data_IF_083294223269
#
_entry.id   IF_083294223269
#
_cell.length_a   1.000
_cell.length_b   1.000
_cell.length_c   1.000
_cell.angle_alpha   90.00
_cell.angle_beta   90.00
_cell.angle_gamma   90.00
#
_symmetry.space_group_name_H-M   'P 1'
#
loop_
_entity.id
_entity.type
_entity.pdbx_description
1 polymer ?
#
# COMPACT_ATOMS: atom_id res chain seq x y z
N UNK A 1 -21.11 -13.41 -37.43
CA UNK A 1 -21.53 -12.29 -37.26
C UNK A 1 -21.65 -12.01 -35.99
N UNK A 2 -20.18 -10.68 -35.70
CA UNK A 2 -19.96 -10.26 -34.53
C UNK A 2 -19.57 -11.10 -33.03
N UNK A 3 -18.66 -11.74 -32.42
CA UNK A 3 -17.90 -11.67 -31.43
C UNK A 3 -17.46 -10.63 -31.18
N UNK A 4 -18.07 -10.25 -30.42
CA UNK A 4 -17.36 -8.55 -29.53
C UNK A 4 -17.59 -9.38 -27.89
N UNK A 5 -16.86 -10.41 -27.36
CA UNK A 5 -15.97 -10.49 -26.23
C UNK A 5 -14.62 -9.52 -26.57
N UNK A 6 -15.12 -7.82 -26.34
CA UNK A 6 -13.71 -7.18 -26.40
C UNK A 6 -13.13 -8.02 -24.89
N UNK A 7 -12.56 -8.60 -24.35
CA UNK A 7 -11.47 -8.96 -23.64
C UNK A 7 -10.65 -8.07 -23.46
N UNK A 8 -11.05 -6.73 -22.72
CA UNK A 8 -10.20 -5.55 -22.41
C UNK A 8 -8.71 -6.08 -22.06
N UNK A 9 -7.85 -6.47 -22.67
CA UNK A 9 -6.50 -6.84 -22.26
C UNK A 9 -5.75 -5.70 -21.01
N UNK A 10 -5.69 -6.41 -20.23
CA UNK A 10 -5.32 -5.32 -18.91
C UNK A 10 -4.34 -6.76 -18.89
N UNK A 11 -3.05 -6.15 -19.81
CA UNK A 11 -1.30 -6.60 -19.67
C UNK A 11 -1.12 -7.30 -18.36
N UNK A 12 -0.08 -8.46 -19.21
CA UNK A 12 0.43 -9.33 -18.28
C UNK A 12 1.74 -8.96 -17.71
N UNK A 13 2.53 -9.09 -16.52
CA UNK A 13 3.50 -9.24 -16.21
C UNK A 13 3.84 -10.52 -15.13
N UNK A 14 4.11 -11.52 -15.65
CA UNK A 14 4.59 -12.15 -14.40
C UNK A 14 6.31 -12.10 -14.22
N UNK A 15 6.78 -11.17 -13.48
CA UNK A 15 7.77 -11.12 -13.19
C UNK A 15 8.14 -10.61 -12.13
N UNK A 16 8.72 -11.01 -11.00
CA UNK A 16 9.24 -11.56 -9.71
C UNK A 16 8.26 -10.52 -8.52
N UNK A 17 7.99 -11.66 -7.40
CA UNK A 17 7.03 -11.18 -6.52
C UNK A 17 7.30 -10.04 -5.69
N UNK A 18 6.44 -9.16 -6.41
CA UNK A 18 6.03 -7.81 -5.46
C UNK A 18 4.88 -7.29 -5.60
N UNK A 19 3.95 -7.62 -4.63
CA UNK A 19 2.26 -7.30 -5.62
C UNK A 19 2.30 -5.56 -5.54
N UNK A 20 2.18 -5.33 -6.83
CA UNK A 20 2.00 -3.92 -7.06
C UNK A 20 0.71 -3.68 -7.02
N UNK A 21 0.21 -2.78 -6.12
CA UNK A 21 -1.34 -2.40 -5.72
C UNK A 21 -1.39 -0.63 -6.81
N UNK A 22 -2.59 -0.85 -7.29
CA UNK A 22 -3.12 0.45 -7.82
C UNK A 22 -4.12 1.25 -6.91
N UNK A 23 -3.89 1.93 -6.74
CA UNK A 23 -4.92 2.74 -5.53
C UNK A 23 -5.45 4.26 -6.17
N UNK A 24 -6.69 4.67 -6.27
CA UNK A 24 -7.35 5.69 -6.81
C UNK A 24 -7.55 6.68 -5.94
N UNK A 25 -6.78 7.58 -5.88
CA UNK A 25 -6.77 9.10 -4.99
C UNK A 25 -8.32 9.71 -5.38
N UNK A 26 -8.21 10.54 -4.42
CA UNK A 26 -9.35 10.91 -4.10
C UNK A 26 -10.69 11.62 -5.54
N UNK A 27 -9.37 12.20 -6.62
CA UNK A 27 -9.68 13.07 -7.63
C UNK A 27 -9.28 11.41 -8.92
N UNK A 28 -9.48 10.53 -8.37
CA UNK A 28 -9.55 9.08 -9.17
C UNK A 28 -8.23 9.14 -10.45
N UNK A 29 -7.28 9.57 -9.46
CA UNK A 29 -6.28 9.48 -10.18
C UNK A 29 -5.58 7.97 -9.83
N UNK A 30 -5.40 6.97 -10.64
CA UNK A 30 -4.60 5.89 -10.90
C UNK A 30 -2.98 5.98 -10.24
N UNK A 31 -3.02 6.02 -8.92
CA UNK A 31 -1.61 5.56 -8.37
C UNK A 31 -0.54 4.39 -8.11
N UNK A 32 0.20 4.13 -8.73
CA UNK A 32 0.80 2.90 -8.76
C UNK A 32 1.81 2.31 -7.04
N UNK A 33 1.72 1.48 -6.29
CA UNK A 33 2.16 1.16 -5.19
C UNK A 33 2.94 -0.10 -5.32
N UNK A 34 3.98 -0.16 -4.21
CA UNK A 34 4.53 -1.74 -4.42
C UNK A 34 4.20 -2.05 -2.57
N UNK A 35 3.81 -2.96 -2.64
CA UNK A 35 3.58 -3.39 -1.20
C UNK A 35 5.17 -4.06 -0.99
N UNK A 36 5.52 -3.92 0.25
CA UNK A 36 7.25 -3.78 0.88
C UNK A 36 6.69 -4.17 2.39
N UNK A 37 5.68 -4.23 2.90
CA UNK A 37 5.67 -5.29 4.32
C UNK A 37 3.49 -5.45 4.60
N UNK A 38 3.62 -6.42 5.07
CA UNK A 38 2.11 -6.41 5.23
C UNK A 38 2.55 -6.78 7.21
N UNK A 39 1.46 -5.99 7.74
CA UNK A 39 1.59 -5.96 9.30
C UNK A 39 0.24 -6.55 9.82
N UNK A 40 0.31 -7.05 10.47
CA UNK A 40 -1.08 -7.50 11.51
C UNK A 40 -1.06 -7.04 13.04
N UNK A 41 -2.12 -6.18 13.07
CA UNK A 41 -2.05 -5.59 14.58
C UNK A 41 -3.24 -6.04 14.85
N UNK A 42 -3.36 -6.70 15.71
CA UNK A 42 -4.65 -6.85 16.43
C UNK A 42 -5.79 -7.72 15.58
N UNK A 43 -6.57 -6.90 15.43
CA UNK A 43 -7.72 -7.71 13.90
C UNK A 43 -7.65 -6.84 13.16
N UNK A 44 -6.20 -6.40 13.27
CA UNK A 44 -6.83 -5.13 11.77
C UNK A 44 -5.58 -5.83 11.00
N UNK A 45 -5.89 -5.23 9.83
CA UNK A 45 -4.21 -5.70 8.65
C UNK A 45 -4.04 -4.62 8.32
N UNK A 46 -3.03 -4.30 8.16
CA UNK A 46 -1.95 -2.99 7.45
C UNK A 46 -1.08 -2.67 6.16
N UNK A 47 -0.95 -2.37 5.11
CA UNK A 47 0.18 -2.42 4.27
C UNK A 47 0.66 -1.24 4.24
N UNK A 48 2.31 -1.46 4.44
CA UNK A 48 2.77 -0.96 3.96
C UNK A 48 3.15 -0.60 2.75
N UNK A 49 3.05 0.59 1.98
CA UNK A 49 2.93 0.68 0.40
C UNK A 49 4.36 1.55 0.42
N UNK A 50 5.32 1.35 -0.93
CA UNK A 50 5.94 2.81 -1.57
C UNK A 50 5.37 2.92 -2.48
N UNK A 51 5.25 4.01 -2.77
CA UNK A 51 5.35 4.76 -4.43
C UNK A 51 6.23 4.36 -5.17
N UNK A 52 6.12 3.78 -6.43
CA UNK A 52 6.79 3.94 -7.71
C UNK A 52 7.20 4.96 -8.32
N UNK A 53 6.71 6.12 -8.22
CA UNK A 53 7.13 7.54 -8.43
C UNK A 53 7.58 8.19 -7.42
N UNK A 54 8.56 8.92 -7.95
CA UNK A 54 8.95 9.91 -6.84
C UNK A 54 8.19 10.96 -6.69
N UNK A 55 7.12 11.43 -7.40
CA UNK A 55 6.17 12.33 -7.34
C UNK A 55 5.13 11.87 -6.19
N UNK A 56 4.60 10.70 -5.90
CA UNK A 56 3.91 10.18 -5.35
C UNK A 56 5.02 9.98 -3.77
N UNK A 57 5.87 10.04 -3.59
CA UNK A 57 6.84 10.34 -2.12
C UNK A 57 5.97 11.24 -1.39
N UNK A 58 4.92 12.60 -2.20
CA UNK A 58 4.34 13.64 -1.12
C UNK A 58 3.63 12.96 -0.50
N UNK A 59 2.61 11.28 -0.90
CA UNK A 59 1.46 10.68 -0.26
C UNK A 59 2.38 10.25 0.93
N UNK A 60 3.26 9.73 1.46
CA UNK A 60 4.02 8.99 2.25
C UNK A 60 3.53 9.56 3.88
N UNK A 61 2.89 8.36 4.29
CA UNK A 61 1.88 9.12 5.63
C UNK A 61 2.94 8.25 6.87
N UNK A 62 3.67 7.79 6.61
CA UNK A 62 4.72 6.59 7.77
C UNK A 62 5.72 7.57 7.09
N UNK A 63 6.76 8.04 8.16
CA UNK A 63 8.37 8.17 8.29
C UNK A 63 9.15 7.37 9.08
N UNK A 64 9.68 6.27 8.44
CA UNK A 64 10.33 5.79 9.19
C UNK A 64 12.23 5.82 8.82
N UNK A 65 12.12 7.09 8.48
CA UNK A 65 13.84 7.69 8.21
C UNK A 65 14.43 7.51 9.78
N UNK A 66 13.85 7.66 11.20
CA UNK A 66 14.06 7.06 12.55
C UNK A 66 14.54 5.81 12.49
N UNK A 67 13.87 4.98 11.82
CA UNK A 67 14.08 3.18 12.56
C UNK A 67 15.22 2.39 11.41
N UNK A 68 15.20 2.96 10.10
CA UNK A 68 15.99 2.32 9.12
C UNK A 68 17.35 3.01 9.00
N UNK A 69 17.80 3.98 9.83
CA UNK A 69 18.86 4.66 9.57
C UNK A 69 18.91 5.51 8.02
N UNK A 70 18.58 6.70 7.83
CA UNK A 70 18.81 7.87 6.55
C UNK A 70 18.59 7.76 5.00
N UNK A 71 18.06 6.39 4.73
CA UNK A 71 17.90 6.14 3.38
C UNK A 71 16.88 5.56 3.59
N UNK A 72 15.90 5.51 3.60
CA UNK A 72 14.07 5.47 3.70
C UNK A 72 13.44 6.23 3.44
N UNK A 73 12.90 6.64 2.72
CA UNK A 73 11.78 7.85 2.19
C UNK A 73 10.62 7.41 3.18
N UNK A 74 9.94 6.76 3.71
CA UNK A 74 9.03 6.37 4.34
C UNK A 74 8.13 5.73 3.26
N UNK A 75 6.85 4.73 4.29
CA UNK A 75 6.34 3.75 3.69
C UNK A 75 4.31 4.85 4.08
N UNK A 76 3.70 4.25 2.80
CA UNK A 76 2.51 4.72 2.89
C UNK A 76 1.26 3.67 3.30
N UNK A 77 1.01 3.71 4.66
CA UNK A 77 0.49 2.81 5.41
C UNK A 77 -0.84 3.04 4.95
N UNK A 78 -1.41 2.09 5.18
CA UNK A 78 -2.69 1.56 5.16
C UNK A 78 -3.58 0.74 5.39
N UNK A 79 -5.16 0.89 5.78
CA UNK A 79 -5.51 -0.53 6.46
C UNK A 79 -6.50 -1.12 5.59
N UNK A 80 -6.23 -2.19 5.44
CA UNK A 80 -6.87 -3.46 4.33
C UNK A 80 -8.37 -3.25 5.17
N UNK A 81 -9.47 -3.06 4.65
CA UNK A 81 -10.90 -3.12 5.14
C UNK A 81 -11.91 -3.85 3.91
N UNK A 82 -12.75 -4.90 4.53
CA UNK A 82 -13.21 -5.47 3.44
C UNK A 82 -14.58 -4.67 3.33
N UNK A 83 -14.96 -4.62 2.01
CA UNK A 83 -16.50 -3.82 2.10
C UNK A 83 -17.62 -4.36 1.84
N UNK A 84 -18.89 -4.39 1.88
CA UNK A 84 -19.99 -4.98 1.59
C UNK A 84 -20.23 -5.84 0.61
N UNK A 85 -19.26 -5.65 -0.52
CA UNK A 85 -19.09 -6.77 -1.58
C UNK A 85 -18.01 -7.89 -1.71
N UNK A 86 -17.12 -7.45 -0.25
CA UNK A 86 -16.17 -8.27 -0.21
C UNK A 86 -15.17 -8.33 -1.48
N UNK A 87 -14.52 -7.20 -1.37
CA UNK A 87 -13.90 -6.15 -2.14
C UNK A 87 -13.04 -6.07 -1.20
N UNK A 88 -11.29 -5.86 -1.56
CA UNK A 88 -10.63 -5.04 -0.48
C UNK A 88 -10.01 -3.80 -0.63
N UNK A 89 -10.82 -2.91 0.48
CA UNK A 89 -10.68 -1.43 0.77
C UNK A 89 -9.13 -1.29 1.15
N UNK A 90 -8.15 0.03 0.91
CA UNK A 90 -7.24 0.05 2.20
C UNK A 90 -7.55 1.65 1.45
N UNK A 91 -7.39 1.82 3.20
CA UNK A 91 -7.91 2.86 3.67
C UNK A 91 -6.62 3.30 4.36
N UNK A 92 -6.59 4.98 3.79
CA UNK A 92 -5.61 5.45 4.57
C UNK A 92 -5.47 5.74 6.23
N UNK A 93 -4.02 5.20 6.47
CA UNK A 93 -4.00 5.51 7.98
C UNK A 93 -3.58 6.58 8.45
N UNK A 94 -4.38 7.72 8.72
CA UNK A 94 -3.89 9.12 9.26
C UNK A 94 -4.30 8.98 10.95
N UNK A 95 -4.26 8.04 11.34
CA UNK A 95 -4.30 8.37 13.24
C UNK A 95 -3.06 7.83 13.63
N UNK A 96 -2.47 9.09 14.37
CA UNK A 96 -0.91 8.58 14.72
C UNK A 96 -0.69 7.58 15.60
N UNK A 97 -1.78 7.26 16.83
CA UNK A 97 -1.46 6.00 17.25
C UNK A 97 -1.70 4.81 16.66
N UNK A 98 -2.33 4.73 15.53
CA UNK A 98 -2.47 3.41 14.39
C UNK A 98 -1.24 3.67 14.06
N UNK A 99 -0.12 4.65 13.24
CA UNK A 99 1.17 4.45 12.38
C UNK A 99 2.07 4.58 14.02
N UNK A 100 2.07 4.80 15.21
CA UNK A 100 2.88 4.43 16.36
C UNK A 100 2.88 2.87 16.31
N UNK A 101 1.38 2.14 16.63
CA UNK A 101 1.73 1.00 15.88
C UNK A 101 2.63 0.03 15.10
N UNK A 102 1.50 0.18 13.93
CA UNK A 102 2.94 0.04 12.92
C UNK A 102 4.60 -0.43 13.32
N UNK A 103 4.80 1.55 13.69
CA UNK A 103 6.04 2.00 14.04
C UNK A 103 6.86 0.83 15.13
N UNK A 104 5.58 0.67 15.71
CA UNK A 104 6.41 -0.67 16.74
C UNK A 104 6.40 -1.54 16.79
N UNK A 105 5.38 -2.10 15.71
CA UNK A 105 5.44 -3.54 15.41
C UNK A 105 6.65 -3.66 14.24
N UNK A 106 7.36 -2.44 13.38
CA UNK A 106 8.32 -2.75 12.63
C UNK A 106 9.26 -2.33 12.98
N UNK A 107 9.59 -1.76 14.23
CA UNK A 107 10.80 -1.97 14.83
C UNK A 107 11.31 -3.45 15.72
N UNK A 108 10.09 -4.26 16.54
CA UNK A 108 10.19 -5.71 16.83
C UNK A 108 10.83 -6.32 15.72
N UNK A 109 10.31 -6.33 14.92
CA UNK A 109 10.84 -7.46 13.73
C UNK A 109 12.64 -7.00 13.94
N UNK A 110 12.65 -5.92 13.79
CA UNK A 110 14.50 -5.75 14.02
C UNK A 110 15.39 -6.31 14.93
N UNK A 111 14.40 -6.80 16.23
CA UNK A 111 15.44 -7.19 17.21
C UNK A 111 15.94 -8.84 17.31
#
# INVERSE_FOLDING_TARGET
>A
MDDLFRDEELGGHEEQTRETVQLLDEDGNPHSFIVMEALEIGENQYLLLTPVLEEDLSLINLDVSFLRGENNAGYFAVRLEADEYGEDLLIEVRDKKELEDILSELDADIV
#
